data_IF_015340972320
#
_entry.id   IF_015340972320
#
_cell.length_a   1.000
_cell.length_b   1.000
_cell.length_c   1.000
_cell.angle_alpha   90.00
_cell.angle_beta   90.00
_cell.angle_gamma   90.00
#
_symmetry.space_group_name_H-M   'P 1'
#
loop_
_entity.id
_entity.type
_entity.pdbx_description
1 polymer ?
#
# COMPACT_ATOMS: atom_id res chain seq x y z
N UNK A 1 -11.95 11.35 -5.09
CA UNK A 1 -10.66 11.12 -4.56
C UNK A 1 -9.55 11.77 -5.64
N UNK A 2 -9.44 12.52 -5.33
CA UNK A 2 -8.38 13.07 -6.99
C UNK A 2 -7.00 11.87 -6.85
N UNK A 3 -6.95 10.94 -7.78
CA UNK A 3 -5.29 10.25 -8.31
C UNK A 3 -4.60 11.36 -8.42
N UNK A 4 -3.35 11.09 -7.78
CA UNK A 4 -2.02 12.10 -7.88
C UNK A 4 -1.63 11.87 -9.11
N UNK A 5 -0.87 13.00 -9.26
CA UNK A 5 -0.09 12.86 -10.67
C UNK A 5 1.59 12.65 -10.53
N UNK A 6 2.06 11.52 -11.47
CA UNK A 6 3.13 10.89 -10.58
C UNK A 6 4.40 11.62 -10.35
N UNK A 7 4.57 12.99 -11.27
CA UNK A 7 5.49 13.62 -10.85
C UNK A 7 5.26 14.77 -9.74
N UNK A 8 4.02 14.86 -9.13
CA UNK A 8 4.06 15.21 -7.89
C UNK A 8 4.52 14.44 -7.02
N UNK A 9 3.71 13.32 -6.74
CA UNK A 9 4.39 12.31 -5.52
C UNK A 9 5.75 12.18 -5.67
N UNK A 10 6.80 12.06 -6.97
CA UNK A 10 8.00 12.00 -6.92
C UNK A 10 8.71 13.00 -6.09
N UNK A 11 7.57 14.19 -6.34
CA UNK A 11 8.82 15.52 -5.22
C UNK A 11 8.76 15.02 -4.31
N UNK A 12 7.93 14.24 -3.55
CA UNK A 12 7.90 13.94 -1.90
C UNK A 12 8.88 13.22 -1.47
N UNK A 13 9.61 13.71 -0.16
CA UNK A 13 10.82 13.38 0.53
C UNK A 13 10.85 11.87 1.02
N UNK A 14 10.09 11.29 0.35
CA UNK A 14 10.00 9.45 0.48
C UNK A 14 10.85 8.43 -0.09
N UNK A 15 11.58 7.73 1.52
CA UNK A 15 12.45 6.87 1.16
C UNK A 15 11.69 5.72 -0.11
N UNK A 16 10.49 5.61 -0.27
CA UNK A 16 10.38 4.50 -1.44
C UNK A 16 10.77 5.21 -3.17
N UNK A 17 11.03 6.23 -3.06
CA UNK A 17 11.20 6.89 -4.88
C UNK A 17 13.14 6.41 -5.24
N UNK A 18 13.83 5.91 -3.86
CA UNK A 18 15.24 5.34 -4.18
C UNK A 18 14.66 4.26 -4.03
N UNK A 19 14.54 3.94 -3.13
CA UNK A 19 14.31 2.02 -2.48
C UNK A 19 13.84 1.10 -4.09
N UNK A 20 12.65 1.72 -4.34
CA UNK A 20 11.71 1.51 -5.62
C UNK A 20 12.06 1.90 -7.05
N UNK A 21 13.17 2.32 -7.45
CA UNK A 21 13.88 2.79 -8.63
C UNK A 21 14.15 2.16 -9.72
N UNK A 22 13.60 2.22 -11.21
CA UNK A 22 13.05 1.49 -12.06
C UNK A 22 12.17 0.39 -11.55
N UNK A 23 11.25 0.37 -10.41
CA UNK A 23 9.98 -0.73 -10.15
C UNK A 23 9.28 0.93 -10.71
N UNK A 24 7.99 0.39 -12.28
CA UNK A 24 6.97 1.36 -12.33
C UNK A 24 5.98 1.54 -11.34
N UNK A 25 5.69 2.78 -10.85
CA UNK A 25 4.48 3.33 -10.48
C UNK A 25 3.04 3.03 -11.16
N UNK A 26 2.61 1.91 -10.70
CA UNK A 26 1.62 1.93 -11.62
C UNK A 26 0.30 2.95 -11.36
N UNK A 27 -0.07 3.46 -9.80
CA UNK A 27 -1.26 4.52 -9.53
C UNK A 27 -0.59 5.29 -8.25
N UNK A 28 -0.86 5.88 -8.22
CA UNK A 28 -1.22 7.44 -6.40
C UNK A 28 -2.38 7.85 -6.37
N UNK A 29 -3.03 7.88 -5.53
CA UNK A 29 -4.04 8.20 -5.04
C UNK A 29 -3.61 8.96 -2.97
N UNK A 30 -4.54 10.06 -3.01
CA UNK A 30 -4.09 10.83 -2.13
C UNK A 30 -5.57 11.34 -1.23
N UNK A 31 -5.67 11.67 -0.03
CA UNK A 31 -6.63 12.37 0.60
C UNK A 31 -6.11 13.41 1.75
N UNK A 32 -6.48 14.86 2.15
CA UNK A 32 -5.96 15.13 3.04
C UNK A 32 -7.43 15.06 4.29
N UNK A 33 -6.73 14.91 5.14
CA UNK A 33 -6.77 14.15 6.63
C UNK A 33 -6.59 15.91 7.52
N UNK A 34 -7.57 16.10 8.59
CA UNK A 34 -7.49 17.41 9.62
C UNK A 34 -6.48 16.96 10.72
N UNK A 35 -5.65 18.06 10.39
CA UNK A 35 -4.76 18.32 11.48
C UNK A 35 -5.20 18.97 12.67
N UNK A 36 -4.73 18.14 13.46
CA UNK A 36 -5.86 18.15 15.02
C UNK A 36 -4.72 18.89 16.23
N UNK A 37 -3.37 18.19 15.58
CA UNK A 37 -2.21 18.19 16.72
C UNK A 37 -1.07 18.14 14.99
N UNK A 38 0.36 18.62 15.88
CA UNK A 38 1.43 18.39 14.81
C UNK A 38 1.95 17.04 15.31
N UNK A 39 2.83 16.43 14.54
CA UNK A 39 3.78 15.40 14.77
C UNK A 39 3.00 14.23 14.97
N UNK A 40 1.49 14.14 14.17
CA UNK A 40 0.88 12.54 14.32
C UNK A 40 1.96 11.83 13.01
N UNK A 41 2.50 10.32 13.37
CA UNK A 41 2.92 9.70 12.51
C UNK A 41 1.72 8.55 11.92
N UNK A 42 2.56 7.49 10.79
CA UNK A 42 1.50 6.82 10.22
C UNK A 42 1.43 5.49 10.81
N UNK A 43 2.82 5.32 12.09
CA UNK A 43 3.07 4.07 12.60
C UNK A 43 1.88 4.59 14.02
N UNK A 44 1.93 5.99 14.79
CA UNK A 44 0.63 6.03 15.91
C UNK A 44 -0.55 6.23 15.39
N UNK A 45 -0.79 6.29 13.74
CA UNK A 45 -2.35 6.26 13.46
C UNK A 45 -2.67 4.49 13.29
N UNK A 46 -1.74 3.86 12.61
CA UNK A 46 -1.89 2.70 12.50
C UNK A 46 -2.11 1.90 14.16
N UNK A 47 -1.46 1.95 14.83
CA UNK A 47 -1.32 1.23 16.19
C UNK A 47 -3.05 1.82 16.50
N UNK A 48 -2.90 3.05 16.81
CA UNK A 48 -4.25 3.85 17.32
C UNK A 48 -5.42 3.20 15.98
N UNK A 49 -5.35 3.04 15.51
CA UNK A 49 -6.54 2.78 14.31
C UNK A 49 -6.80 1.11 14.36
N UNK A 50 -6.32 0.42 15.28
CA UNK A 50 -6.27 -1.35 15.16
C UNK A 50 -6.13 -1.55 13.85
N UNK A 51 -6.25 -2.84 13.42
CA UNK A 51 -6.19 -3.43 11.98
C UNK A 51 -7.49 -2.93 11.77
N UNK A 52 -8.44 -2.01 11.65
CA UNK A 52 -9.45 -1.18 10.84
C UNK A 52 -8.58 -0.56 9.86
N UNK A 53 -7.60 -0.38 9.69
CA UNK A 53 -7.06 0.84 8.57
C UNK A 53 -7.52 0.29 7.17
N UNK A 54 -7.30 -1.36 7.27
CA UNK A 54 -7.34 -1.52 5.87
C UNK A 54 -8.90 -2.52 5.75
N UNK A 55 -9.57 -2.37 6.29
CA UNK A 55 -11.15 -3.10 6.45
C UNK A 55 -11.39 -2.31 5.20
N UNK A 56 -11.71 -3.61 4.56
CA UNK A 56 -12.88 -3.03 3.35
C UNK A 56 -14.33 -3.15 3.38
N UNK A 57 -14.94 -2.24 2.84
CA UNK A 57 -16.80 -2.07 3.29
C UNK A 57 -17.06 -3.64 2.68
N UNK A 58 -17.91 -4.12 3.55
CA UNK A 58 -18.45 -5.65 3.01
C UNK A 58 -18.54 -6.08 1.43
N UNK A 59 -19.19 -4.80 0.69
CA UNK A 59 -18.81 -5.02 -0.99
C UNK A 59 -17.34 -5.26 -1.07
N UNK A 60 -16.38 -4.59 -0.79
CA UNK A 60 -14.89 -4.44 -0.81
C UNK A 60 -14.38 -6.02 -0.57
N UNK A 61 -14.76 -6.37 0.52
CA UNK A 61 -14.88 -7.71 1.20
C UNK A 61 -14.82 -8.87 0.00
N UNK A 62 -16.46 -8.74 -0.13
CA UNK A 62 -17.36 -9.79 -0.79
C UNK A 62 -16.36 -9.69 -2.38
N UNK A 63 -15.86 -8.84 -3.13
CA UNK A 63 -15.22 -8.90 -4.21
C UNK A 63 -13.86 -8.91 -4.07
N UNK A 64 -12.82 -8.86 -3.13
CA UNK A 64 -11.87 -9.35 -2.91
C UNK A 64 -12.08 -10.86 -2.65
N UNK A 65 -12.71 -11.93 -2.27
CA UNK A 65 -12.76 -12.84 -1.66
C UNK A 65 -13.37 -13.55 -3.14
N UNK A 66 -14.47 -12.83 -3.84
CA UNK A 66 -14.57 -13.47 -5.34
C UNK A 66 -12.97 -13.47 -6.23
N UNK A 67 -12.00 -12.29 -5.92
CA UNK A 67 -11.13 -12.26 -6.75
C UNK A 67 -9.48 -13.64 -6.05
N UNK A 68 -10.12 -13.78 -4.82
CA UNK A 68 -9.34 -14.99 -4.12
C UNK A 68 -9.80 -16.47 -4.93
N UNK A 69 -11.15 -16.14 -4.99
CA UNK A 69 -11.87 -17.44 -5.26
C UNK A 69 -11.53 -17.89 -6.90
N UNK A 70 -11.91 -16.99 -7.46
CA UNK A 70 -11.05 -17.02 -8.89
C UNK A 70 -9.48 -17.32 -8.73
N UNK A 71 -8.50 -16.09 -8.25
CA UNK A 71 -6.90 -16.63 -8.33
C UNK A 71 -7.00 -18.11 -7.44
N UNK A 72 -7.32 -18.44 -6.80
CA UNK A 72 -6.82 -19.87 -6.42
C UNK A 72 -7.16 -20.95 -7.40
N UNK A 73 -8.24 -20.94 -8.28
CA UNK A 73 -9.31 -21.51 -9.11
C UNK A 73 -8.34 -21.47 -10.50
N UNK A 74 -8.03 -20.77 -10.74
CA UNK A 74 -6.50 -20.37 -12.00
C UNK A 74 -5.75 -20.63 -11.55
N UNK A 75 -5.17 -20.80 -10.02
CA UNK A 75 -3.73 -21.13 -9.97
C UNK A 75 -2.71 -19.94 -9.46
N UNK A 76 -3.76 -18.38 -10.21
CA UNK A 76 -3.24 -17.41 -9.54
C UNK A 76 -2.02 -17.07 -8.50
N UNK A 77 -3.02 -17.28 -7.41
CA UNK A 77 -2.65 -16.86 -5.93
C UNK A 77 -1.03 -17.99 -5.56
N UNK A 78 -0.34 -18.78 -6.68
CA UNK A 78 0.29 -19.96 -5.56
C UNK A 78 1.56 -19.04 -5.68
N UNK A 79 1.98 -19.39 -4.25
CA UNK A 79 3.74 -19.04 -4.56
C UNK A 79 4.49 -19.17 -5.72
N UNK A 80 5.45 -17.86 -5.91
CA UNK A 80 6.38 -18.71 -6.91
C UNK A 80 6.89 -18.95 -7.15
N UNK A 81 7.87 -20.26 -7.79
CA UNK A 81 8.58 -20.74 -7.41
C UNK A 81 9.91 -20.01 -6.52
N UNK A 82 10.95 -20.55 -5.54
CA UNK A 82 11.32 -19.22 -4.75
C UNK A 82 12.57 -19.19 -5.13
N UNK A 83 12.66 -19.32 -6.45
CA UNK A 83 14.04 -18.98 -7.15
C UNK A 83 13.28 -18.16 -8.04
N UNK A 84 12.33 -17.74 -8.28
CA UNK A 84 11.87 -16.74 -9.49
C UNK A 84 11.83 -15.53 -9.12
N UNK A 85 11.62 -15.08 -8.51
CA UNK A 85 11.60 -13.42 -7.79
C UNK A 85 11.73 -13.13 -6.55
N UNK A 86 13.21 -12.43 -6.78
CA UNK A 86 13.81 -11.66 -5.34
C UNK A 86 12.89 -10.71 -4.84
N UNK A 87 12.75 -10.83 -3.20
CA UNK A 87 11.61 -9.96 -2.87
C UNK A 87 12.23 -8.43 -2.62
N UNK A 88 11.29 -7.71 -2.76
CA UNK A 88 11.56 -5.99 -2.89
C UNK A 88 12.66 -5.83 -1.33
N UNK A 89 12.25 -6.41 -0.24
CA UNK A 89 12.73 -6.54 1.30
C UNK A 89 14.79 -6.73 1.16
N UNK A 90 14.91 -7.12 0.07
CA UNK A 90 16.31 -7.76 -0.24
C UNK A 90 17.46 -6.62 -0.59
N UNK A 91 16.66 -5.67 -1.50
CA UNK A 91 17.01 -4.61 -1.56
C UNK A 91 17.48 -3.20 -0.21
N UNK A 92 17.06 -3.97 1.07
CA UNK A 92 17.26 -3.17 2.17
C UNK A 92 18.55 -3.35 2.96
N UNK A 93 18.88 -1.51 3.31
CA UNK A 93 20.47 -1.43 3.49
C UNK A 93 20.24 -1.86 5.17
N UNK A 94 21.05 -1.93 5.73
CA UNK A 94 21.49 -1.98 6.65
C UNK A 94 20.79 -0.98 7.52
N UNK A 95 20.81 0.49 7.72
CA UNK A 95 20.27 1.48 7.69
C UNK A 95 19.07 1.09 7.96
N UNK A 96 18.27 0.99 6.55
CA UNK A 96 16.79 0.63 6.68
C UNK A 96 16.21 -0.29 7.31
N UNK A 97 17.23 -1.60 7.75
CA UNK A 97 16.61 -1.92 8.69
C UNK A 97 16.29 -2.13 9.75
N UNK A 98 17.73 -1.27 10.75
CA UNK A 98 17.56 -0.61 11.78
C UNK A 98 16.81 0.20 11.96
N UNK A 99 16.30 1.04 11.37
CA UNK A 99 15.03 1.84 11.14
C UNK A 99 13.90 1.75 11.04
N UNK A 100 13.59 0.11 10.54
CA UNK A 100 12.18 -0.49 10.41
C UNK A 100 11.85 -0.71 11.80
N UNK A 101 10.32 -0.23 12.03
CA UNK A 101 9.59 -0.60 13.20
C UNK A 101 8.75 -2.08 13.34
N UNK A 102 9.20 -2.56 12.14
CA UNK A 102 8.80 -3.97 11.73
C UNK A 102 9.89 -5.05 11.30
N UNK A 103 10.09 -6.23 11.49
CA UNK A 103 10.85 -6.80 10.57
C UNK A 103 10.34 -7.02 9.12
N UNK A 104 11.10 -7.41 8.33
CA UNK A 104 11.09 -7.88 7.09
C UNK A 104 10.60 -8.91 6.64
N UNK A 105 9.86 -9.18 5.98
CA UNK A 105 9.12 -10.49 5.58
C UNK A 105 7.95 -10.53 6.55
N UNK A 106 7.81 -10.01 7.55
CA UNK A 106 6.32 -9.72 8.58
C UNK A 106 5.17 -10.06 7.61
N UNK A 107 4.69 -11.03 8.05
CA UNK A 107 2.93 -11.26 6.69
C UNK A 107 1.86 -10.36 7.81
N UNK A 108 1.32 -9.63 6.67
CA UNK A 108 0.07 -9.07 7.16
C UNK A 108 -1.02 -9.27 6.17
N UNK A 109 -2.06 -10.03 6.40
CA UNK A 109 -2.99 -10.82 5.52
C UNK A 109 -2.46 -11.00 4.36
N UNK A 110 -2.47 -10.88 3.21
CA UNK A 110 -1.91 -11.55 1.87
C UNK A 110 -0.57 -11.09 1.53
N UNK A 111 -0.23 -9.79 2.29
CA UNK A 111 0.90 -8.90 1.97
C UNK A 111 2.18 -9.49 3.35
N UNK A 112 3.35 -8.75 2.45
CA UNK A 112 4.66 -8.61 3.23
C UNK A 112 4.95 -7.95 3.75
N UNK A 113 5.19 -7.46 4.89
CA UNK A 113 6.11 -5.81 5.12
C UNK A 113 7.45 -6.11 4.77
N UNK A 114 7.98 -5.06 3.93
CA UNK A 114 9.21 -4.82 3.74
C UNK A 114 9.59 -3.99 4.33
N UNK A 115 9.45 -2.89 4.55
CA UNK A 115 9.87 -1.53 5.66
C UNK A 115 8.50 -1.13 6.26
N UNK A 116 8.68 -0.52 7.79
CA UNK A 116 7.64 0.07 8.11
C UNK A 116 8.95 1.46 9.22
N UNK A 117 8.32 2.41 8.39
CA UNK A 117 9.29 3.70 9.27
C UNK A 117 7.69 4.23 10.16
N UNK A 118 8.05 5.41 10.79
CA UNK A 118 7.41 6.47 11.38
C UNK A 118 6.52 6.98 10.24
N UNK A 119 6.10 7.63 9.27
CA UNK A 119 5.67 7.89 8.14
C UNK A 119 5.45 7.56 7.15
N UNK A 120 6.60 6.29 6.76
CA UNK A 120 5.94 5.33 5.32
C UNK A 120 6.31 4.03 5.85
N UNK A 121 5.06 3.53 4.91
CA UNK A 121 5.09 1.77 5.28
C UNK A 121 5.16 1.14 4.01
N UNK A 122 5.78 0.18 3.54
CA UNK A 122 5.98 -0.74 1.80
C UNK A 122 5.63 -1.80 2.47
N UNK A 123 4.18 -2.58 1.64
CA UNK A 123 4.28 -3.79 1.78
C UNK A 123 4.27 -4.37 0.41
N UNK A 124 4.76 -5.76 0.55
CA UNK A 124 5.28 -6.23 -0.81
C UNK A 124 3.68 -7.39 -0.95
N UNK A 125 3.11 -8.03 -2.17
CA UNK A 125 2.58 -9.42 -2.54
C UNK A 125 3.23 -9.58 -4.22
N UNK A 126 3.43 -11.00 -3.94
CA UNK A 126 4.21 -11.17 -4.69
C UNK A 126 3.10 -12.96 -4.90
N UNK A 127 3.32 -13.05 -6.34
CA UNK A 127 2.67 -14.00 -6.94
C UNK A 127 3.15 -14.61 -8.17
N UNK A 128 2.60 -15.46 -8.95
CA UNK A 128 2.53 -16.08 -10.28
C UNK A 128 2.36 -15.13 -11.19
N UNK A 129 1.59 -14.16 -11.19
CA UNK A 129 0.65 -13.02 -11.58
C UNK A 129 1.56 -11.49 -12.00
N UNK A 130 2.02 -11.00 -10.83
CA UNK A 130 2.56 -9.79 -10.37
C UNK A 130 3.17 -9.97 -8.98
N UNK A 131 4.19 -9.41 -9.36
CA UNK A 131 4.99 -8.41 -7.79
C UNK A 131 4.66 -7.17 -7.77
N UNK A 132 3.64 -6.90 -6.77
CA UNK A 132 3.37 -5.46 -6.22
C UNK A 132 3.87 -4.91 -5.22
N UNK A 133 4.06 -3.52 -4.48
CA UNK A 133 4.26 -3.04 -3.91
C UNK A 133 3.59 -2.04 -3.06
N UNK A 134 2.51 -2.40 -2.51
CA UNK A 134 1.51 -0.91 -1.51
C UNK A 134 2.45 0.12 -0.63
N UNK A 135 2.30 1.30 -1.28
CA UNK A 135 3.12 2.03 -0.40
C UNK A 135 1.74 3.03 0.41
N UNK A 136 1.98 3.40 1.78
CA UNK A 136 1.06 3.86 2.84
C UNK A 136 2.47 5.00 2.86
N UNK A 137 2.07 6.58 3.27
CA UNK A 137 2.67 7.55 3.65
C UNK A 137 1.67 8.47 4.33
N UNK A 138 2.24 9.16 4.80
CA UNK A 138 1.19 10.44 6.09
C UNK A 138 2.79 11.86 5.69
N UNK A 139 2.25 12.82 5.12
CA UNK A 139 2.87 13.77 4.93
C UNK A 139 2.18 14.78 5.87
N UNK A 140 2.95 15.82 6.56
CA UNK A 140 2.51 16.60 7.23
C UNK A 140 2.83 17.79 6.86
N UNK A 141 1.51 18.39 6.60
CA UNK A 141 1.63 20.09 6.11
C UNK A 141 1.16 20.86 6.97
N UNK A 142 1.53 22.00 7.12
CA UNK A 142 0.96 23.15 7.88
C UNK A 142 -0.70 23.29 8.39
N UNK A 143 -1.26 22.65 7.30
CA UNK A 143 -3.19 22.72 7.47
C UNK A 143 -3.66 21.64 7.25
N UNK A 144 -3.31 20.55 7.20
CA UNK A 144 -3.37 18.98 7.09
C UNK A 144 -2.48 18.04 6.91
N UNK A 145 -2.55 16.57 6.78
CA UNK A 145 -2.01 15.72 6.86
C UNK A 145 -2.79 15.67 5.37
N UNK A 146 -1.79 14.76 4.64
CA UNK A 146 -1.64 14.07 3.32
C UNK A 146 -1.07 12.71 3.68
N UNK A 147 -2.21 12.03 3.10
CA UNK A 147 -2.22 10.18 3.12
C UNK A 147 -2.03 10.20 2.10
N UNK A 148 -0.90 9.55 1.18
CA UNK A 148 -0.85 9.00 0.21
C UNK A 148 -1.00 7.29 -0.03
N UNK A 149 -1.41 6.80 -1.18
CA UNK A 149 -1.41 5.53 -1.29
C UNK A 149 -0.94 5.16 -2.42
N UNK A 150 -0.05 4.44 -3.03
CA UNK A 150 0.60 4.37 -4.16
C UNK A 150 1.25 3.14 -4.17
N UNK A 151 0.82 2.32 -5.82
CA UNK A 151 0.93 1.02 -5.76
C UNK A 151 2.27 1.26 -6.94
N UNK A 152 3.21 0.04 -7.03
CA UNK A 152 4.22 -0.13 -7.91
C UNK A 152 3.82 -1.55 -8.42
N UNK A 153 4.17 -2.09 -9.35
CA UNK A 153 3.81 -3.08 -10.04
C UNK A 153 4.95 -3.89 -10.93
N UNK A 154 6.18 -4.71 -10.74
CA UNK A 154 6.43 -5.06 -11.41
C UNK A 154 6.22 -6.72 -12.68
N UNK A 155 6.44 -6.05 -13.63
CA UNK A 155 5.92 -7.13 -14.43
C UNK A 155 6.57 -8.76 -14.63
N UNK A 156 6.29 -9.49 -14.27
CA UNK A 156 6.76 -11.07 -13.75
C UNK A 156 6.51 -11.90 -14.84
N UNK A 157 5.72 -11.77 -15.81
CA UNK A 157 5.13 -12.26 -17.19
C UNK A 157 4.79 -11.58 -17.99
N UNK A 158 4.48 -12.33 -19.16
CA UNK A 158 3.53 -11.35 -20.30
C UNK A 158 2.47 -11.41 -20.01
N UNK A 159 1.59 -11.95 -19.24
CA UNK A 159 0.39 -11.61 -18.57
C UNK A 159 -0.05 -11.00 -17.21
N UNK A 160 0.92 -10.31 -16.91
CA UNK A 160 1.03 -9.10 -16.20
C UNK A 160 0.28 -8.09 -16.17
N UNK A 161 0.15 -7.47 -17.63
CA UNK A 161 -0.15 -6.37 -18.28
C UNK A 161 -1.84 -6.84 -18.46
N UNK A 162 -2.13 -7.66 -18.77
CA UNK A 162 -3.69 -8.13 -18.98
C UNK A 162 -3.91 -8.66 -17.84
N UNK A 163 -3.44 -8.90 -16.55
CA UNK A 163 -4.06 -9.27 -15.10
C UNK A 163 -4.20 -7.77 -14.57
N UNK A 164 -3.11 -7.13 -14.89
CA UNK A 164 -3.55 -5.60 -14.71
C UNK A 164 -4.77 -5.17 -15.27
N UNK A 165 -4.76 -5.10 -16.36
CA UNK A 165 -5.91 -4.33 -16.98
C UNK A 165 -7.40 -4.64 -16.58
N UNK A 166 -7.36 -5.99 -16.57
CA UNK A 166 -8.24 -6.73 -15.73
C UNK A 166 -9.17 -6.19 -14.40
N UNK A 167 -8.38 -6.45 -13.21
CA UNK A 167 -8.57 -5.91 -12.28
C UNK A 167 -8.30 -4.31 -11.85
N UNK A 168 -8.02 -3.36 -12.50
CA UNK A 168 -7.51 -1.81 -12.79
C UNK A 168 -9.24 -1.38 -12.21
N UNK A 169 -10.09 -1.65 -13.52
CA UNK A 169 -11.27 -0.73 -12.97
C UNK A 169 -11.92 -1.26 -11.24
N UNK A 170 -11.68 -2.63 -10.94
CA UNK A 170 -12.33 -3.22 -9.80
C UNK A 170 -11.74 -1.98 -8.61
N UNK A 171 -10.13 -2.08 -9.05
CA UNK A 171 -9.04 -1.07 -7.93
C UNK A 171 -9.46 0.24 -7.54
N UNK A 172 -9.86 1.03 -8.67
CA UNK A 172 -10.02 2.16 -9.07
C UNK A 172 -11.61 2.27 -8.56
N UNK A 173 -12.34 1.50 -8.89
CA UNK A 173 -14.10 2.27 -8.36
C UNK A 173 -14.21 1.81 -6.93
N UNK A 174 -13.54 0.58 -6.13
CA UNK A 174 -14.11 -0.44 -5.27
C UNK A 174 -13.09 -0.26 -4.23
N UNK A 175 -11.78 -0.85 -4.66
CA UNK A 175 -11.15 -1.21 -3.58
C UNK A 175 -10.52 0.23 -2.94
N UNK A 176 -9.93 1.02 -3.65
CA UNK A 176 -9.24 2.50 -3.16
C UNK A 176 -9.84 3.28 -2.72
N UNK A 177 -11.59 3.66 -3.08
CA UNK A 177 -12.67 4.03 -2.50
C UNK A 177 -13.34 3.98 -1.41
N UNK A 178 -12.94 2.79 -0.80
CA UNK A 178 -13.43 1.94 0.01
C UNK A 178 -12.29 2.22 1.25
N UNK A 179 -10.95 1.97 0.35
CA UNK A 179 -9.70 2.13 1.63
C UNK A 179 -9.39 3.26 2.10
N UNK A 180 -9.74 4.20 1.27
CA UNK A 180 -9.04 5.63 1.62
C UNK A 180 -10.60 6.18 2.33
N UNK A 181 -11.93 6.16 2.63
CA UNK A 181 -12.70 6.54 3.18
C UNK A 181 -12.47 5.62 4.41
N UNK A 182 -12.20 4.08 4.57
CA UNK A 182 -12.20 3.66 5.99
C UNK A 182 -10.86 4.82 6.73
N UNK A 183 -9.68 4.67 5.81
CA UNK A 183 -8.78 5.73 6.31
C UNK A 183 -9.42 6.88 7.20
N UNK A 184 -10.17 7.67 6.47
CA UNK A 184 -10.29 8.90 6.50
C UNK A 184 -11.41 8.89 7.93
N UNK A 185 -12.22 7.80 8.07
CA UNK A 185 -13.04 7.41 9.25
C UNK A 185 -12.28 6.85 10.31
N UNK A 186 -11.11 6.29 10.22
CA UNK A 186 -10.41 5.71 11.14
C UNK A 186 -10.05 6.86 11.83
N UNK A 187 -9.29 7.98 10.73
CA UNK A 187 -8.49 9.29 11.36
C UNK A 187 -9.86 10.02 12.10
N UNK A 188 -10.66 10.24 11.88
CA UNK A 188 -11.95 11.12 12.17
C UNK A 188 -12.05 10.84 13.82
N UNK A 189 -12.08 9.50 13.85
CA UNK A 189 -12.23 8.45 15.08
C UNK A 189 -11.11 8.77 16.31
N UNK A 190 -9.92 8.54 15.76
CA UNK A 190 -8.84 8.77 16.57
C UNK A 190 -7.98 10.17 17.10
N UNK A 191 -8.06 10.81 15.72
CA UNK A 191 -7.96 12.22 16.16
C UNK A 191 -8.47 13.35 15.91
N UNK A 192 -9.92 13.20 15.21
CA UNK A 192 -11.23 14.03 15.65
C UNK A 192 -11.24 15.01 16.60
N UNK A 193 -11.50 15.87 16.44
CA UNK A 193 -12.21 17.10 17.52
C UNK A 193 -13.33 16.34 17.82
N UNK A 194 -13.98 16.04 18.80
CA UNK A 194 -15.55 15.46 19.43
C UNK A 194 -16.10 16.78 18.59
#
# INVERSE_FOLDING_TARGET
MPQVPAREFERLPLRVHDFLAGVPLHDVWAIDLPRTRSGITLDEFSQTASARLFTLSPVGGALVNIRLFIGRLLGWDRDPPATAWESFAARLTAADRSKSLAAAGTREGLFRVVYRFENEQLLELINRTAQAAALSALVETAVVYHFYFAVYVRSVSRFTPVYMALIDPFRKLVVYPSLLRSVRTSWNRSFGTA
#
